data_IF_416424910677
#
_entry.id   IF_416424910677
#
_cell.length_a   1.000
_cell.length_b   1.000
_cell.length_c   1.000
_cell.angle_alpha   90.00
_cell.angle_beta   90.00
_cell.angle_gamma   90.00
#
_symmetry.space_group_name_H-M   'P 1'
#
loop_
_entity.id
_entity.type
_entity.pdbx_description
1 polymer ?
#
# COMPACT_ATOMS: atom_id res chain seq x y z
N UNK A 1 -24.85 1.22 3.15
CA UNK A 1 -23.77 1.97 2.97
C UNK A 1 -23.58 2.03 1.46
N UNK A 2 -23.39 3.49 1.58
CA UNK A 2 -23.50 4.51 -0.06
C UNK A 2 -22.66 3.48 -1.23
N UNK A 3 -22.73 3.22 -2.26
CA UNK A 3 -22.01 2.82 -3.14
C UNK A 3 -20.74 3.96 -3.25
N UNK A 4 -20.76 5.36 -2.48
CA UNK A 4 -19.79 6.33 -2.35
C UNK A 4 -18.66 5.81 -1.57
N UNK A 5 -19.19 5.05 -0.57
CA UNK A 5 -18.20 4.63 0.30
C UNK A 5 -17.49 3.77 -0.37
N UNK A 6 -17.34 3.13 -1.33
CA UNK A 6 -16.64 1.68 -1.82
C UNK A 6 -15.68 2.61 -3.00
N UNK A 7 -16.52 2.90 -3.96
CA UNK A 7 -15.82 4.21 -4.87
C UNK A 7 -14.58 5.29 -4.55
N UNK A 8 -15.22 5.88 -3.77
CA UNK A 8 -14.13 6.99 -3.38
C UNK A 8 -12.89 6.67 -2.99
N UNK A 9 -12.92 5.36 -2.18
CA UNK A 9 -11.21 4.67 -1.81
C UNK A 9 -10.58 4.68 -3.14
N UNK A 10 -11.21 3.43 -3.36
CA UNK A 10 -10.98 2.74 -4.86
C UNK A 10 -10.48 3.86 -5.92
N UNK A 11 -11.33 4.37 -6.16
CA UNK A 11 -10.56 5.36 -7.29
C UNK A 11 -9.96 6.43 -6.47
N UNK A 12 -9.78 6.88 -5.62
CA UNK A 12 -8.63 7.54 -4.74
C UNK A 12 -7.51 6.76 -5.09
N UNK A 13 -7.66 5.77 -4.60
CA UNK A 13 -5.94 4.88 -5.08
C UNK A 13 -5.57 4.86 -6.15
N UNK A 14 -6.60 4.63 -6.87
CA UNK A 14 -6.25 4.35 -8.60
C UNK A 14 -5.67 5.32 -9.12
N UNK A 15 -5.81 6.68 -8.75
CA UNK A 15 -5.48 8.26 -8.98
C UNK A 15 -3.61 8.00 -8.48
N UNK A 16 -3.42 7.77 -6.58
CA UNK A 16 -2.57 7.89 -6.15
C UNK A 16 -1.93 6.97 -6.53
N UNK A 17 -1.64 6.27 -7.30
CA UNK A 17 -0.59 5.20 -8.20
C UNK A 17 -0.16 6.15 -9.04
N UNK A 18 -0.35 6.50 -9.43
CA UNK A 18 -0.01 7.50 -11.32
C UNK A 18 1.38 8.50 -10.89
N UNK A 19 1.39 9.13 -10.28
CA UNK A 19 2.29 9.74 -10.04
C UNK A 19 3.36 9.01 -8.88
N UNK A 20 3.22 7.82 -7.64
CA UNK A 20 4.32 7.24 -7.73
C UNK A 20 4.63 6.00 -7.66
N UNK A 21 3.99 5.35 -8.79
CA UNK A 21 4.64 4.21 -9.91
C UNK A 21 6.39 4.22 -9.66
N UNK A 22 7.26 5.11 -9.83
CA UNK A 22 8.25 5.14 -10.06
C UNK A 22 9.15 5.33 -8.83
N UNK A 23 8.58 5.75 -7.45
CA UNK A 23 9.30 5.07 -6.25
C UNK A 23 9.13 3.42 -6.27
N UNK A 24 8.40 2.74 -7.02
CA UNK A 24 7.97 1.54 -6.56
C UNK A 24 8.49 0.53 -7.80
N UNK A 25 9.07 1.31 -8.45
CA UNK A 25 9.73 0.49 -10.05
C UNK A 25 11.38 0.66 -9.15
N UNK A 26 11.80 1.69 -8.86
CA UNK A 26 13.43 2.01 -8.23
C UNK A 26 13.17 1.02 -6.75
N UNK A 27 12.08 0.96 -5.98
CA UNK A 27 12.04 0.07 -5.01
C UNK A 27 12.46 -1.38 -5.39
N UNK A 28 11.85 -1.79 -6.36
CA UNK A 28 11.88 -3.12 -6.80
C UNK A 28 13.35 -3.69 -7.73
N UNK A 29 13.76 -2.60 -8.42
CA UNK A 29 14.93 -2.77 -8.53
C UNK A 29 16.16 -3.24 -8.23
N UNK A 30 16.09 -2.28 -6.80
CA UNK A 30 16.94 -2.34 -5.71
C UNK A 30 16.58 -3.52 -4.66
N UNK A 31 15.65 -3.75 -4.85
CA UNK A 31 15.02 -5.11 -3.86
C UNK A 31 16.00 -6.67 -5.26
N UNK A 32 15.99 -6.30 -6.18
CA UNK A 32 16.51 -7.62 -7.25
C UNK A 32 18.04 -7.17 -7.47
N UNK A 33 18.92 -6.32 -6.97
CA UNK A 33 20.24 -5.84 -7.24
C UNK A 33 20.58 -5.60 -8.81
N UNK A 34 19.17 -4.62 -9.50
CA UNK A 34 19.35 -4.77 -10.63
C UNK A 34 19.39 -3.00 -11.05
N UNK A 35 19.74 -2.34 -11.71
CA UNK A 35 20.07 -0.97 -12.44
C UNK A 35 18.62 -0.56 -11.93
N UNK A 36 18.97 0.30 -11.64
CA UNK A 36 17.70 1.41 -11.22
C UNK A 36 17.28 2.00 -12.66
N UNK A 37 16.08 1.59 -12.85
CA UNK A 37 15.50 2.34 -13.99
C UNK A 37 15.88 3.98 -14.23
N UNK A 38 16.17 4.69 -15.71
CA UNK A 38 16.15 5.89 -15.65
C UNK A 38 14.75 6.56 -15.56
N UNK A 39 14.83 7.77 -15.30
CA UNK A 39 13.42 8.61 -14.84
C UNK A 39 13.16 8.86 -16.33
N UNK A 40 12.09 8.68 -16.86
CA UNK A 40 11.45 9.12 -17.47
C UNK A 40 10.14 9.75 -17.59
N UNK A 41 9.65 10.89 -17.68
CA UNK A 41 8.17 11.03 -17.05
C UNK A 41 6.87 10.15 -17.60
N UNK A 42 7.13 10.82 -18.97
CA UNK A 42 6.06 9.80 -19.59
C UNK A 42 6.04 8.53 -19.56
N UNK A 43 7.13 7.57 -19.35
CA UNK A 43 6.83 6.33 -19.14
C UNK A 43 6.46 6.08 -18.12
N UNK A 44 7.00 6.94 -16.65
CA UNK A 44 6.63 6.60 -15.28
C UNK A 44 4.93 6.71 -15.66
N UNK A 45 4.24 7.67 -16.10
CA UNK A 45 2.85 8.43 -16.04
C UNK A 45 2.35 7.18 -16.95
N UNK A 46 2.96 6.33 -17.83
CA UNK A 46 1.83 5.26 -18.58
C UNK A 46 2.36 4.01 -17.96
N UNK A 47 2.72 4.15 -16.86
CA UNK A 47 2.90 2.74 -16.15
C UNK A 47 2.00 2.48 -14.98
N UNK A 48 2.28 4.31 -14.60
CA UNK A 48 0.93 4.41 -13.42
C UNK A 48 0.20 4.30 -14.03
N UNK A 49 -0.52 4.57 -14.89
CA UNK A 49 -2.14 3.94 -15.24
C UNK A 49 -2.24 3.09 -15.70
N UNK A 50 -1.12 2.06 -15.92
CA UNK A 50 -1.23 0.80 -16.38
C UNK A 50 -1.53 -0.41 -14.97
N UNK A 51 -0.24 0.29 -13.56
CA UNK A 51 -0.47 -0.04 -12.29
C UNK A 51 -1.81 0.36 -11.27
N UNK A 52 -2.49 1.58 -11.93
CA UNK A 52 -3.55 2.49 -11.41
C UNK A 52 -4.94 1.37 -10.84
N UNK A 53 -4.89 0.25 -12.02
CA UNK A 53 -6.34 -0.60 -11.66
C UNK A 53 -6.17 -1.59 -10.76
N UNK A 54 -4.86 -2.24 -10.59
CA UNK A 54 -4.84 -2.98 -9.72
C UNK A 54 -4.46 -2.21 -8.53
N UNK A 55 -3.86 -1.17 -7.89
CA UNK A 55 -3.82 -0.17 -6.79
C UNK A 55 -5.46 -0.10 -6.16
N UNK A 56 -6.77 0.29 -7.40
CA UNK A 56 -7.93 0.36 -6.80
C UNK A 56 -8.33 -1.04 -6.00
N UNK A 57 -8.58 -2.11 -7.00
CA UNK A 57 -8.97 -3.31 -6.74
C UNK A 57 -8.15 -3.73 -5.50
N UNK A 58 -6.70 -3.76 -5.06
CA UNK A 58 -6.42 -4.13 -3.37
C UNK A 58 -7.13 -3.52 -2.32
N UNK A 59 -7.61 -1.80 -3.00
CA UNK A 59 -7.73 -1.32 -1.89
C UNK A 59 -9.10 -1.61 -1.70
N UNK A 60 -9.96 -1.61 -2.84
CA UNK A 60 -11.55 -2.19 -2.67
C UNK A 60 -11.75 -3.58 -2.40
N UNK A 61 -10.87 -4.29 -2.67
CA UNK A 61 -11.07 -6.05 -1.75
C UNK A 61 -10.76 -5.72 -0.56
N UNK A 62 -9.74 -4.97 0.10
CA UNK A 62 -9.50 -5.01 1.60
C UNK A 62 -10.33 -4.17 2.01
N UNK A 63 -11.17 -3.45 1.73
CA UNK A 63 -12.17 -2.92 2.35
C UNK A 63 -13.72 -3.58 2.41
N UNK A 64 -13.64 -3.82 1.39
CA UNK A 64 -14.53 -5.16 1.15
C UNK A 64 -14.46 -6.64 2.83
N UNK A 65 -13.13 -6.91 2.63
CA UNK A 65 -12.90 -7.70 3.71
C UNK A 65 -12.76 -7.34 4.61
N UNK A 66 -12.28 -6.08 5.23
CA UNK A 66 -12.42 -5.39 5.99
C UNK A 66 -14.15 -5.34 7.15
N UNK A 67 -14.57 -4.80 6.05
CA UNK A 67 -16.16 -4.47 6.56
C UNK A 67 -16.60 -6.60 7.26
N UNK A 68 -16.38 -6.97 5.88
CA UNK A 68 -17.42 -8.31 6.54
C UNK A 68 -16.48 -8.95 7.93
N UNK A 69 -15.68 -8.95 7.92
CA UNK A 69 -14.86 -9.46 9.06
C UNK A 69 -14.66 -8.68 10.30
N UNK A 70 -15.08 -7.58 9.98
CA UNK A 70 -15.43 -6.40 11.56
C UNK A 70 -17.23 -6.55 12.23
N UNK A 71 -17.59 -7.46 10.61
CA UNK A 71 -19.22 -8.07 11.68
C UNK A 71 -18.88 -9.17 11.87
N UNK A 72 -17.55 -9.94 11.78
CA UNK A 72 -17.94 -11.71 12.28
C UNK A 72 -17.58 -11.73 13.88
N UNK A 73 -16.24 -10.42 13.83
CA UNK A 73 -15.46 -10.54 14.86
C UNK A 73 -15.89 -9.61 15.99
N UNK A 74 -17.02 -8.77 15.62
CA UNK A 74 -17.87 -7.74 16.60
C UNK A 74 -17.13 -7.00 17.13
N UNK A 75 -18.02 -5.68 17.50
CA UNK A 75 -16.95 -4.21 17.50
C UNK A 75 -16.11 -4.55 18.87
N UNK A 76 -15.75 -5.40 19.94
CA UNK A 76 -14.59 -5.00 20.50
C UNK A 76 -13.27 -4.87 19.97
N UNK A 77 -12.81 -3.19 20.46
CA UNK A 77 -11.25 -3.16 19.99
C UNK A 77 -10.17 -3.97 20.49
N UNK A 78 -10.38 -4.84 20.74
CA UNK A 78 -8.71 -6.02 21.17
C UNK A 78 -7.93 -5.72 19.63
N UNK A 79 -6.70 -5.92 20.59
CA UNK A 79 -5.30 -5.39 19.61
C UNK A 79 -5.22 -7.07 18.41
N UNK A 80 -5.70 -8.20 19.54
CA UNK A 80 -6.05 -9.70 18.84
C UNK A 80 -6.55 -9.44 17.31
N UNK A 81 -8.20 -8.79 17.75
CA UNK A 81 -9.17 -8.65 16.61
C UNK A 81 -8.24 -8.09 15.57
N UNK A 82 -7.81 -6.94 15.98
CA UNK A 82 -7.10 -6.42 15.07
C UNK A 82 -6.43 -6.58 14.11
N UNK A 83 -5.39 -7.66 14.73
CA UNK A 83 -3.96 -8.55 14.54
C UNK A 83 -4.70 -9.44 13.53
N UNK A 84 -5.99 -10.31 13.68
CA UNK A 84 -6.86 -10.99 13.08
C UNK A 84 -6.81 -10.97 11.74
N UNK A 85 -7.57 -10.02 12.21
CA UNK A 85 -8.54 -8.98 10.69
C UNK A 85 -7.53 -9.00 9.73
N UNK A 86 -6.47 -8.02 10.04
CA UNK A 86 -5.32 -8.36 9.49
C UNK A 86 -4.84 -8.78 8.41
N UNK A 87 -4.52 -9.85 9.02
CA UNK A 87 -3.98 -11.13 8.39
C UNK A 87 -4.99 -12.18 7.69
N UNK A 88 -6.34 -11.62 7.76
CA UNK A 88 -6.93 -12.49 7.35
C UNK A 88 -7.47 -11.22 5.40
N UNK A 89 -7.60 -10.17 5.92
CA UNK A 89 -7.30 -8.94 4.85
C UNK A 89 -6.56 -9.32 3.80
N UNK A 90 -4.76 -9.23 4.67
CA UNK A 90 -4.00 -9.36 3.88
C UNK A 90 -3.75 -11.03 3.14
N UNK A 91 -4.27 -11.86 3.57
CA UNK A 91 -4.66 -13.46 2.92
C UNK A 91 -5.74 -12.84 1.59
N UNK A 92 -6.33 -12.44 1.81
CA UNK A 92 -7.56 -12.44 1.04
C UNK A 92 -7.04 -11.40 0.04
N UNK A 93 -6.46 -10.46 -0.12
CA UNK A 93 -5.82 -9.32 -0.78
C UNK A 93 -4.32 -10.07 -1.33
N UNK A 94 -3.84 -11.13 -1.18
CA UNK A 94 -2.07 -11.50 -1.07
C UNK A 94 -2.39 -11.76 -2.82
N UNK A 95 -3.50 -11.93 -3.41
CA UNK A 95 -2.93 -12.23 -4.89
C UNK A 95 -2.95 -11.08 -5.79
N UNK A 96 -3.81 -10.42 -5.14
CA UNK A 96 -3.67 -8.84 -5.87
C UNK A 96 -2.36 -7.87 -5.62
N UNK A 97 -1.87 -7.76 -4.52
CA UNK A 97 -0.39 -7.84 -3.79
C UNK A 97 0.41 -8.28 -4.65
N UNK A 98 0.09 -9.42 -5.26
CA UNK A 98 1.33 -10.39 -5.54
C UNK A 98 1.08 -10.28 -6.98
N UNK A 99 0.05 -9.75 -7.85
CA UNK A 99 0.18 -9.15 -9.25
C UNK A 99 0.81 -7.56 -9.01
N UNK A 100 0.65 -6.94 -8.22
CA UNK A 100 0.99 -5.41 -8.25
C UNK A 100 2.48 -5.47 -7.83
N UNK A 101 3.25 -6.23 -7.19
CA UNK A 101 4.70 -6.04 -7.01
C UNK A 101 4.95 -6.81 -8.01
N UNK A 102 4.80 -7.48 -8.54
CA UNK A 102 4.82 -8.48 -9.84
C UNK A 102 5.47 -7.30 -10.95
N UNK A 103 3.91 -6.60 -11.08
CA UNK A 103 3.98 -5.39 -11.91
C UNK A 103 4.95 -4.74 -11.73
N UNK A 104 5.31 -4.27 -10.32
CA UNK A 104 6.75 -3.58 -10.77
C UNK A 104 7.95 -3.63 -10.81
N UNK A 105 8.16 -5.18 -10.95
CA UNK A 105 9.18 -6.31 -11.16
C UNK A 105 8.66 -6.12 -13.09
N UNK A 106 8.09 -5.65 -13.45
CA UNK A 106 7.74 -5.92 -14.78
C UNK A 106 7.04 -7.07 -15.63
N UNK A 107 6.79 -7.70 -14.54
CA UNK A 107 6.27 -9.31 -15.03
C UNK A 107 4.50 -9.05 -14.95
N UNK A 108 3.93 -9.93 -15.73
CA UNK A 108 2.60 -9.20 -15.98
C UNK A 108 1.51 -10.02 -14.32
N UNK A 109 0.16 -9.58 -14.96
CA UNK A 109 -0.88 -9.73 -13.51
C UNK A 109 -0.87 -11.50 -13.76
N UNK A 110 -1.01 -12.22 -14.68
CA UNK A 110 -1.58 -13.77 -15.19
C UNK A 110 -0.09 -14.45 -13.72
N UNK A 111 1.01 -14.00 -14.90
CA UNK A 111 2.28 -14.94 -13.95
C UNK A 111 2.20 -14.21 -12.81
N UNK A 112 2.32 -13.08 -11.64
CA UNK A 112 2.01 -13.18 -10.49
C UNK A 112 1.34 -13.86 -9.47
N UNK A 113 -0.10 -13.99 -10.46
CA UNK A 113 -1.35 -14.52 -9.53
C UNK A 113 -0.74 -16.32 -9.51
N UNK A 114 -0.38 -16.85 -11.02
CA UNK A 114 -0.18 -18.31 -10.67
C UNK A 114 1.39 -18.80 -9.68
N UNK A 115 2.17 -17.71 -10.27
CA UNK A 115 3.22 -18.29 -9.84
C UNK A 115 3.10 -17.90 -7.92
N UNK A 116 1.92 -17.51 -7.26
CA UNK A 116 1.96 -17.42 -5.75
C UNK A 116 1.92 -17.97 -5.01
N UNK A 117 3.28 -18.75 -4.15
CA UNK A 117 3.62 -19.43 -3.20
C UNK A 117 2.83 -19.58 -1.92
N UNK A 118 2.01 -20.47 -1.25
CA UNK A 118 1.75 -20.35 0.34
C UNK A 118 2.99 -19.29 0.79
N UNK A 119 4.40 -19.15 0.86
CA UNK A 119 5.39 -18.51 1.38
C UNK A 119 5.37 -16.98 1.08
N UNK A 120 4.71 -16.71 -0.18
CA UNK A 120 4.70 -15.31 -0.16
C UNK A 120 3.33 -14.57 -0.02
N UNK A 121 2.15 -15.72 0.04
CA UNK A 121 1.30 -15.27 0.59
C UNK A 121 1.26 -14.90 1.99
N UNK A 122 2.14 -16.07 3.23
CA UNK A 122 2.55 -15.49 4.13
C UNK A 122 3.48 -14.06 4.35
N UNK A 123 4.42 -14.38 3.36
CA UNK A 123 5.12 -13.20 3.65
C UNK A 123 3.75 -11.37 3.40
N UNK A 124 3.07 -11.55 2.29
CA UNK A 124 2.39 -10.08 2.02
C UNK A 124 1.35 -10.02 3.17
N UNK A 125 0.91 -11.12 3.92
CA UNK A 125 0.01 -11.29 5.31
C UNK A 125 1.11 -10.09 6.11
N UNK A 126 1.93 -11.16 6.84
CA UNK A 126 3.13 -10.25 7.52
C UNK A 126 3.33 -8.98 7.35
N UNK A 127 3.43 -8.52 6.08
CA UNK A 127 3.59 -7.31 6.18
C UNK A 127 2.25 -6.48 6.15
N UNK A 128 0.76 -6.87 5.62
CA UNK A 128 -0.29 -6.19 5.93
C UNK A 128 -0.49 -6.06 7.25
N UNK A 129 -0.16 -7.08 7.91
CA UNK A 129 -0.54 -6.80 9.60
C UNK A 129 0.01 -6.00 10.38
N UNK A 130 1.46 -6.03 9.56
CA UNK A 130 2.22 -5.00 10.86
C UNK A 130 2.11 -3.54 10.13
N UNK A 131 1.72 -3.31 9.23
CA UNK A 131 1.34 -1.97 8.22
C UNK A 131 -0.10 -1.60 9.34
N UNK A 132 -0.57 -2.00 9.28
CA UNK A 132 -1.97 -2.11 9.95
C UNK A 132 -1.81 -1.87 11.25
N UNK A 133 -1.01 -2.20 12.25
CA UNK A 133 -0.26 -2.06 13.30
C UNK A 133 0.59 -0.85 13.46
N UNK A 134 1.01 -0.44 12.63
CA UNK A 134 1.63 0.83 12.35
C UNK A 134 1.33 1.84 11.85
N UNK A 135 -0.13 1.83 11.25
CA UNK A 135 -1.26 3.22 11.16
C UNK A 135 -1.91 2.92 12.41
N UNK A 136 -1.93 2.13 13.25
CA UNK A 136 -2.29 2.57 14.43
C UNK A 136 -1.91 3.63 15.33
N UNK A 137 -0.25 3.43 15.18
CA UNK A 137 0.75 4.26 15.69
C UNK A 137 0.41 5.37 15.13
N UNK A 138 0.38 5.42 13.85
CA UNK A 138 0.51 6.90 12.83
C UNK A 138 -0.90 7.84 13.36
N UNK A 139 -1.64 6.99 13.88
CA UNK A 139 -2.90 8.36 14.24
C UNK A 139 -2.36 9.44 15.47
N UNK A 140 -0.95 8.92 16.17
CA UNK A 140 -0.57 9.99 17.08
C UNK A 140 0.45 10.36 16.14
N UNK A 141 0.95 10.39 15.26
CA UNK A 141 1.67 11.23 14.23
C UNK A 141 1.06 12.37 13.77
N UNK A 142 -0.57 12.31 13.24
CA UNK A 142 -1.42 13.23 12.69
C UNK A 142 -1.64 13.98 13.74
N UNK A 143 -2.21 13.69 15.37
CA UNK A 143 -2.25 14.28 16.01
C UNK A 143 -1.17 14.94 16.70
N UNK A 144 -0.46 14.54 17.00
CA UNK A 144 1.53 15.42 17.26
C UNK A 144 1.27 16.99 16.17
N UNK A 145 1.31 16.33 14.84
CA UNK A 145 1.77 16.90 13.78
C UNK A 145 0.32 18.17 13.92
N UNK A 146 -0.72 18.11 14.07
CA UNK A 146 -1.99 18.75 14.28
C UNK A 146 -1.91 19.89 15.56
N UNK A 147 -1.20 19.25 16.38
CA UNK A 147 -0.65 20.07 17.85
C UNK A 147 0.17 20.87 17.49
N UNK A 148 0.97 20.78 16.81
CA UNK A 148 2.29 21.86 16.68
C UNK A 148 1.96 23.09 15.27
N UNK A 149 1.73 22.18 14.49
CA UNK A 149 1.45 23.22 13.46
C UNK A 149 -0.16 23.29 12.49
N UNK A 150 -1.39 22.86 13.48
CA UNK A 150 -2.34 23.03 13.35
C UNK A 150 -3.38 22.34 12.27
N UNK A 151 -4.22 21.95 12.78
CA UNK A 151 -5.43 21.74 11.95
C UNK A 151 -5.56 22.07 10.79
N UNK A 152 -4.89 21.95 9.47
CA UNK A 152 -5.42 22.46 8.45
C UNK A 152 -4.75 21.09 7.08
N UNK A 153 -5.20 21.28 6.09
CA UNK A 153 -5.12 20.16 5.02
C UNK A 153 -3.21 19.71 4.69
N UNK A 154 -2.66 20.82 4.78
CA UNK A 154 -1.34 20.89 4.41
C UNK A 154 -0.67 19.96 5.72
N UNK A 155 -0.94 20.17 6.86
CA UNK A 155 -0.77 19.03 8.06
C UNK A 155 -1.33 18.05 7.94
N UNK A 156 -2.62 17.75 7.77
CA UNK A 156 -3.23 16.70 7.23
C UNK A 156 -2.63 15.85 6.14
N UNK A 157 -2.32 16.33 5.27
CA UNK A 157 -1.40 15.55 3.94
C UNK A 157 0.52 15.33 4.38
N UNK A 158 0.49 15.97 4.88
CA UNK A 158 2.08 15.86 5.65
C UNK A 158 2.07 14.70 6.68
N UNK A 159 0.67 14.54 7.59
CA UNK A 159 0.96 13.61 8.21
C UNK A 159 0.42 12.35 7.79
N UNK A 160 -0.40 12.08 6.46
CA UNK A 160 -0.33 10.77 5.88
C UNK A 160 0.97 10.64 5.02
N UNK A 161 1.58 11.62 4.89
CA UNK A 161 2.61 11.26 4.28
C UNK A 161 4.15 10.66 4.95
N UNK A 162 4.02 10.88 6.25
CA UNK A 162 5.07 10.60 7.31
C UNK A 162 4.35 9.39 7.63
N UNK A 163 3.01 9.02 8.25
CA UNK A 163 2.20 7.84 8.10
C UNK A 163 2.61 6.95 7.26
N UNK A 164 2.53 6.59 6.44
CA UNK A 164 2.45 5.88 5.11
C UNK A 164 4.20 5.73 4.88
N UNK A 165 4.81 6.41 4.77
CA UNK A 165 6.24 6.23 5.01
C UNK A 165 6.65 5.11 5.89
N UNK A 166 6.58 5.73 7.41
CA UNK A 166 6.99 4.87 8.62
C UNK A 166 6.27 3.40 8.70
N UNK A 167 5.08 3.50 7.94
CA UNK A 167 4.29 2.36 8.36
C UNK A 167 5.07 1.10 6.99
N UNK A 168 5.41 1.85 5.79
CA UNK A 168 5.85 0.97 4.90
C UNK A 168 7.07 0.12 4.99
N UNK A 169 8.09 0.75 6.21
CA UNK A 169 9.42 0.34 6.82
C UNK A 169 9.06 -0.36 7.60
N UNK A 170 8.55 -0.69 8.47
CA UNK A 170 8.13 -1.50 9.52
C UNK A 170 8.12 -3.09 9.00
N UNK A 171 6.83 -2.56 7.80
CA UNK A 171 6.89 -4.22 6.90
C UNK A 171 7.58 -4.46 6.00
N UNK A 172 9.10 -3.65 5.54
CA UNK A 172 9.82 -3.78 4.41
C UNK A 172 10.54 -4.82 4.61
N UNK A 173 10.93 -5.78 5.55
CA UNK A 173 12.12 -6.92 5.19
C UNK A 173 10.99 -7.88 4.71
N UNK A 174 9.42 -7.96 4.74
CA UNK A 174 8.48 -9.20 4.28
C UNK A 174 8.61 -8.68 2.99
N UNK A 175 8.31 -7.41 2.15
CA UNK A 175 8.63 -6.72 0.95
C UNK A 175 9.38 -7.28 -0.31
N UNK A 176 10.68 -7.00 1.05
CA UNK A 176 11.62 -7.45 0.05
C UNK A 176 11.95 -8.84 -0.09
N UNK A 177 11.26 -9.69 0.86
CA UNK A 177 11.32 -11.49 0.96
C UNK A 177 10.34 -11.76 -0.37
N UNK A 178 9.71 -10.92 -0.32
CA UNK A 178 8.29 -11.43 -1.34
C UNK A 178 8.75 -10.98 -2.73
N UNK A 179 9.88 -9.98 -2.92
CA UNK A 179 9.77 -9.57 -4.64
C UNK A 179 11.33 -10.14 -4.62
N UNK A 180 12.22 -10.67 -3.73
CA UNK A 180 12.70 -11.37 -4.36
C UNK A 180 12.57 -13.22 -4.26
N UNK A 181 11.76 -13.59 -3.79
CA UNK A 181 11.08 -14.73 -3.90
C UNK A 181 10.34 -14.56 -5.18
N UNK A 182 9.62 -14.17 -6.06
CA UNK A 182 8.74 -13.86 -7.16
C UNK A 182 9.66 -13.61 -7.71
N UNK A 183 11.10 -13.04 -7.44
CA UNK A 183 12.24 -13.39 -8.62
C UNK A 183 12.93 -14.74 -8.77
N UNK A 184 12.71 -15.84 -7.80
CA UNK A 184 13.40 -17.13 -7.60
C UNK A 184 14.49 -16.86 -7.11
N UNK A 185 14.51 -15.57 -6.34
CA UNK A 185 16.07 -15.23 -5.49
C UNK A 185 16.02 -15.71 -4.57
N UNK A 186 17.44 -16.00 -3.58
CA UNK A 186 17.49 -16.29 -2.54
C UNK A 186 17.42 -14.86 -1.52
N UNK A 187 16.49 -14.52 -0.46
CA UNK A 187 17.00 -13.46 0.27
C UNK A 187 17.55 -13.68 1.71
N UNK A 188 18.66 -12.65 1.99
CA UNK A 188 19.92 -12.55 3.01
C UNK A 188 19.08 -12.12 4.37
N UNK A 189 19.60 -11.28 5.42
CA UNK A 189 19.50 -10.30 6.32
C UNK A 189 20.21 -9.52 5.60
N UNK A 190 21.26 -9.09 4.86
CA UNK A 190 21.80 -7.89 4.37
C UNK A 190 20.91 -7.45 3.13
N UNK A 191 19.99 -8.26 2.61
CA UNK A 191 19.21 -7.33 1.52
C UNK A 191 17.23 -7.00 1.91
N UNK A 192 17.06 -7.26 3.47
CA UNK A 192 16.20 -7.28 4.21
C UNK A 192 15.73 -5.17 3.93
N UNK A 193 16.63 -4.26 4.03
CA UNK A 193 16.40 -3.09 4.29
C UNK A 193 16.53 -2.67 2.32
N UNK A 194 17.10 -3.64 1.42
CA UNK A 194 17.21 -2.87 0.36
C UNK A 194 16.26 -2.14 -0.31
N UNK A 195 16.22 -1.01 -0.72
CA UNK A 195 15.01 -0.06 -1.31
C UNK A 195 14.01 0.18 -0.25
N UNK A 196 14.46 0.19 0.99
CA UNK A 196 13.38 1.08 1.88
C UNK A 196 13.07 2.57 1.90
N UNK A 197 14.20 3.39 1.64
CA UNK A 197 14.05 4.75 1.35
C UNK A 197 13.30 4.90 0.21
N UNK A 198 13.40 3.81 -1.39
CA UNK A 198 12.62 4.29 -1.94
C UNK A 198 10.97 4.05 -1.80
N UNK A 199 10.71 2.71 -0.80
CA UNK A 199 9.57 2.40 -0.73
C UNK A 199 8.74 3.32 0.56
N UNK A 200 9.81 3.93 1.19
CA UNK A 200 9.18 4.95 2.31
C UNK A 200 8.85 6.00 1.28
N UNK A 201 9.14 6.71 0.64
CA UNK A 201 8.99 7.78 -0.63
C UNK A 201 7.51 7.69 -1.32
N UNK A 202 7.81 6.37 -2.05
CA UNK A 202 6.32 5.85 -2.51
C UNK A 202 4.96 5.94 -1.80
N UNK A 203 5.39 5.45 -0.52
CA UNK A 203 4.10 4.98 -0.07
C UNK A 203 3.56 6.46 0.62
N UNK A 204 4.51 6.82 1.17
CA UNK A 204 4.02 8.02 1.58
C UNK A 204 3.90 9.22 0.37
N UNK A 205 4.03 9.31 -0.56
CA UNK A 205 3.99 10.16 -1.50
C UNK A 205 2.01 9.60 -1.79
N UNK A 206 2.20 8.30 -1.69
CA UNK A 206 0.68 7.35 -2.21
C UNK A 206 -0.26 7.90 -1.54
N UNK A 207 0.07 7.66 -0.02
CA UNK A 207 -0.93 8.03 1.21
C UNK A 207 -1.17 9.05 1.02
N UNK A 208 -0.60 10.20 0.53
CA UNK A 208 -0.45 12.19 0.62
C UNK A 208 -1.67 12.02 -0.62
N UNK A 209 -1.11 11.52 -1.47
CA UNK A 209 -2.25 11.55 -3.01
C UNK A 209 -3.59 10.88 -3.14
N UNK A 210 -3.97 9.89 -2.24
CA UNK A 210 -4.97 9.22 -2.02
C UNK A 210 -5.61 9.95 -0.36
N UNK A 211 -5.30 10.46 0.14
CA UNK A 211 -6.14 11.58 1.23
C UNK A 211 -6.58 12.72 0.42
N UNK A 212 -5.60 13.47 -0.19
CA UNK A 212 -6.02 14.38 -1.43
C UNK A 212 -7.06 14.12 -1.92
N UNK A 213 -7.06 12.76 -2.66
CA UNK A 213 -7.78 12.72 -3.88
C UNK A 213 -9.49 11.91 -3.43
N UNK A 214 -9.35 11.69 -1.73
CA UNK A 214 -10.69 11.14 -1.50
C UNK A 214 -11.50 12.66 -1.08
N UNK A 215 -10.54 13.31 -0.03
CA UNK A 215 -11.45 14.49 0.04
C UNK A 215 -11.91 15.32 -0.90
N UNK A 216 -11.43 15.37 -2.15
CA UNK A 216 -11.83 16.13 -2.86
C UNK A 216 -13.31 15.35 -4.04
N UNK A 217 -13.15 13.67 -4.19
CA UNK A 217 -14.19 13.60 -4.29
C UNK A 217 -15.10 13.13 -3.63
N UNK A 218 -14.74 13.31 -2.19
CA UNK A 218 -16.27 12.98 -1.44
C UNK A 218 -16.89 15.03 -1.13
N UNK A 219 -16.03 15.42 -1.38
CA UNK A 219 -16.91 17.07 -1.37
C UNK A 219 -17.75 17.62 -2.57
N UNK A 220 -17.27 16.45 -3.73
CA UNK A 220 -17.65 17.37 -5.32
C UNK A 220 -19.54 15.93 -4.44
N UNK A 221 -19.48 14.98 -4.15
CA UNK A 221 -20.48 14.22 -4.49
C UNK A 221 -21.31 14.46 -3.07
N UNK A 222 -21.20 14.92 -2.15
CA UNK A 222 -22.29 15.69 -1.19
C UNK A 222 -22.89 17.02 -1.57
N UNK A 223 -22.38 17.97 -3.24
CA UNK A 223 -23.08 18.34 -3.59
C UNK A 223 -23.94 18.50 -4.73
N UNK A 224 -24.02 17.09 -4.74
CA UNK A 224 -25.09 16.22 -5.96
C UNK A 224 -26.35 15.79 -5.35
#
# INVERSE_FOLDING_TARGET
MTISQYLVPTVSAAAAMVPTYYGFAVKSAQQLDKTIPRFVPLEAIKNGLKLAPTAGLIVGTQMIAEKWIGKQLGAENSLLKSLASAAIVGLISAPLLAAFNGQTMGRSISESILALSMREAAAITAKETIFVVSLGASSKVSQIMKRYFGDNMATEYAGAFVSGAIGSIVGHPFDTMLTRWQAGLPCKAIHLMKGATAKALAVGSFSMFYNMGKGFLTSSLVKT
#
